data_IF_150468905990
#
_entry.id   IF_150468905990
#
_cell.length_a   1.000
_cell.length_b   1.000
_cell.length_c   1.000
_cell.angle_alpha   90.00
_cell.angle_beta   90.00
_cell.angle_gamma   90.00
#
_symmetry.space_group_name_H-M   'P 1'
#
loop_
_entity.id
_entity.type
_entity.pdbx_description
1 polymer ?
#
# COMPACT_ATOMS: atom_id res chain seq x y z
N UNK A 1 1.54 -28.60 18.11
CA UNK A 1 2.86 -28.32 16.86
C UNK A 1 2.96 -26.97 16.45
N UNK A 2 2.91 -25.76 16.63
CA UNK A 2 3.13 -24.35 16.27
C UNK A 2 3.57 -24.45 14.63
N UNK A 3 3.38 -23.90 14.03
CA UNK A 3 4.06 -23.88 12.27
C UNK A 3 5.35 -23.29 12.68
N UNK A 4 5.57 -22.13 13.88
CA UNK A 4 7.28 -22.08 14.85
C UNK A 4 7.83 -23.12 14.65
N UNK A 5 7.15 -23.80 15.11
CA UNK A 5 8.22 -25.45 15.50
C UNK A 5 8.61 -26.02 14.74
N UNK A 6 7.91 -26.05 13.43
CA UNK A 6 7.98 -27.04 12.16
C UNK A 6 9.36 -26.04 11.64
N UNK A 7 9.01 -24.60 11.03
CA UNK A 7 10.48 -23.92 10.79
C UNK A 7 11.15 -23.73 11.23
N UNK A 8 11.56 -23.89 13.00
CA UNK A 8 13.14 -24.31 13.87
C UNK A 8 13.44 -25.58 13.61
N UNK A 9 12.32 -26.50 13.22
CA UNK A 9 13.22 -28.02 13.02
C UNK A 9 13.85 -28.17 11.65
N UNK A 10 12.96 -27.41 10.80
CA UNK A 10 14.06 -27.60 9.23
C UNK A 10 15.15 -26.49 9.24
N UNK A 11 15.06 -25.27 9.81
CA UNK A 11 16.01 -24.75 10.05
C UNK A 11 17.26 -25.19 10.86
N UNK A 12 17.16 -25.92 12.05
CA UNK A 12 17.89 -26.77 12.66
C UNK A 12 18.79 -27.84 11.68
N UNK A 13 18.45 -27.79 10.53
CA UNK A 13 18.78 -29.31 9.25
C UNK A 13 19.80 -28.63 8.08
N UNK A 14 19.90 -26.90 7.97
CA UNK A 14 20.23 -26.58 6.97
C UNK A 14 21.91 -26.20 7.61
N UNK A 15 22.75 -26.16 6.73
CA UNK A 15 24.14 -25.65 6.88
C UNK A 15 23.77 -24.12 6.62
N UNK A 16 25.51 -23.54 7.34
CA UNK A 16 24.82 -22.06 7.73
C UNK A 16 24.97 -21.01 6.32
N UNK A 17 25.68 -21.84 5.38
CA UNK A 17 25.83 -20.83 3.99
C UNK A 17 24.20 -20.48 3.63
N UNK A 18 23.33 -21.75 3.62
CA UNK A 18 22.17 -21.85 3.55
C UNK A 18 20.97 -21.21 4.30
N UNK A 19 21.50 -20.60 5.82
CA UNK A 19 20.83 -19.70 6.52
C UNK A 19 20.74 -18.39 5.94
N UNK A 20 21.87 -17.97 6.01
CA UNK A 20 22.09 -16.59 5.14
C UNK A 20 21.10 -16.07 4.23
N UNK A 21 21.06 -16.75 2.65
CA UNK A 21 20.01 -16.95 1.88
C UNK A 21 18.83 -16.74 2.60
N UNK A 22 18.36 -17.86 3.53
CA UNK A 22 17.04 -17.96 3.99
C UNK A 22 16.79 -17.11 4.73
N UNK A 23 17.89 -16.18 5.65
CA UNK A 23 17.56 -14.98 6.50
C UNK A 23 16.62 -13.86 5.66
N UNK A 24 17.63 -13.51 4.59
CA UNK A 24 17.42 -12.57 3.31
C UNK A 24 15.93 -13.06 3.13
N UNK A 25 15.65 -14.30 3.10
CA UNK A 25 14.07 -14.46 2.09
C UNK A 25 13.12 -14.03 3.19
N UNK A 26 13.35 -14.26 4.50
CA UNK A 26 12.44 -14.20 5.80
C UNK A 26 12.25 -12.78 5.86
N UNK A 27 13.23 -12.20 5.83
CA UNK A 27 13.17 -11.03 5.81
C UNK A 27 12.82 -9.92 4.81
N UNK A 28 13.05 -10.06 3.30
CA UNK A 28 12.27 -9.42 2.42
C UNK A 28 10.73 -10.14 2.43
N UNK A 29 10.27 -11.11 3.14
CA UNK A 29 8.96 -11.12 3.15
C UNK A 29 8.29 -10.89 4.21
N UNK A 30 9.27 -10.36 5.21
CA UNK A 30 8.79 -9.38 6.71
C UNK A 30 8.47 -8.30 6.66
N UNK A 31 9.47 -7.52 5.64
CA UNK A 31 9.14 -5.93 5.24
C UNK A 31 7.87 -6.04 4.06
N UNK A 32 7.84 -6.80 3.41
CA UNK A 32 6.65 -6.98 2.26
C UNK A 32 5.20 -6.87 3.16
N UNK A 33 5.09 -7.55 4.40
CA UNK A 33 4.20 -7.94 5.06
C UNK A 33 3.90 -6.64 5.91
N UNK A 34 4.97 -5.81 5.91
CA UNK A 34 4.57 -4.59 7.16
C UNK A 34 4.63 -3.48 5.77
N UNK A 35 4.92 -3.23 4.81
CA UNK A 35 4.75 -2.23 3.86
C UNK A 35 2.91 -2.90 3.26
N UNK A 36 2.44 -4.11 3.22
CA UNK A 36 1.20 -4.38 2.98
C UNK A 36 0.41 -3.88 4.26
N UNK A 37 0.89 -3.13 5.28
CA UNK A 37 -0.27 -2.51 6.24
C UNK A 37 -0.85 -1.52 5.27
N UNK A 38 -2.32 -1.43 4.60
CA UNK A 38 -3.06 -1.13 4.16
C UNK A 38 -2.85 0.47 4.20
N UNK A 39 -3.05 1.44 2.28
CA UNK A 39 -2.80 2.93 2.86
C UNK A 39 -4.00 3.96 3.28
N UNK A 40 -3.22 4.11 4.69
CA UNK A 40 -4.77 4.78 4.72
C UNK A 40 -5.77 5.88 3.65
N UNK A 41 -6.72 6.16 4.33
CA UNK A 41 -8.18 6.73 3.39
C UNK A 41 -7.39 8.04 2.84
N UNK A 42 -6.60 8.57 3.51
CA UNK A 42 -5.72 9.70 3.12
C UNK A 42 -4.57 9.50 2.04
N UNK A 43 -4.28 8.26 1.81
CA UNK A 43 -3.25 8.51 1.22
C UNK A 43 -4.25 7.84 -0.53
N UNK A 44 -4.95 7.13 -0.13
CA UNK A 44 -5.86 7.15 -1.14
C UNK A 44 -6.75 8.29 -2.26
N UNK A 45 -7.10 9.06 -1.01
CA UNK A 45 -7.83 10.10 -1.24
C UNK A 45 -6.64 11.42 -2.09
N UNK A 46 -5.43 11.09 -1.59
CA UNK A 46 -4.48 11.82 -2.74
C UNK A 46 -4.02 11.32 -4.00
N UNK A 47 -4.35 10.22 -4.13
CA UNK A 47 -4.22 9.67 -5.54
C UNK A 47 -5.17 10.08 -6.49
N UNK A 48 -6.43 10.63 -5.66
CA UNK A 48 -7.49 10.68 -6.82
C UNK A 48 -7.21 11.97 -7.32
N UNK A 49 -6.82 12.43 -8.22
CA UNK A 49 -6.29 13.50 -9.55
C UNK A 49 -7.49 14.14 -9.70
N UNK A 50 -8.10 15.10 -9.44
CA UNK A 50 -9.54 15.57 -10.03
C UNK A 50 -8.94 16.79 -11.05
N UNK A 51 -9.34 16.23 -12.42
CA UNK A 51 -9.13 17.19 -13.80
C UNK A 51 -10.08 18.12 -14.02
N UNK A 52 -10.03 19.09 -13.30
CA UNK A 52 -11.40 20.55 -13.34
C UNK A 52 -10.43 21.60 -13.78
N UNK A 53 -11.13 22.43 -13.95
CA UNK A 53 -10.61 24.12 -14.27
C UNK A 53 -9.74 24.85 -13.17
N UNK A 54 -8.92 25.66 -12.78
CA UNK A 54 -8.10 26.43 -12.13
C UNK A 54 -9.34 26.74 -10.89
N UNK A 55 -10.37 27.63 -11.74
CA UNK A 55 -11.48 28.18 -11.00
C UNK A 55 -12.21 26.93 -10.09
N UNK A 56 -12.24 25.90 -10.47
CA UNK A 56 -13.11 24.69 -9.75
C UNK A 56 -13.76 25.14 -8.18
N UNK A 57 -12.59 25.53 -7.52
CA UNK A 57 -12.45 25.22 -6.49
C UNK A 57 -13.39 26.41 -5.57
N UNK A 58 -12.87 27.20 -6.24
CA UNK A 58 -13.66 28.76 -6.30
C UNK A 58 -15.46 29.08 -6.46
N UNK A 59 -15.70 28.25 -7.88
CA UNK A 59 -17.33 28.42 -7.92
C UNK A 59 -17.70 27.32 -8.26
N UNK A 60 -17.44 26.41 -7.26
CA UNK A 60 -18.38 24.93 -6.92
C UNK A 60 -19.75 24.97 -6.91
N UNK A 61 -20.07 26.12 -6.83
CA UNK A 61 -21.84 26.39 -6.80
C UNK A 61 -22.03 26.45 -7.95
N UNK A 62 -21.66 26.80 -9.05
CA UNK A 62 -21.57 27.43 -10.87
C UNK A 62 -21.45 25.94 -11.04
N UNK A 63 -20.81 25.26 -10.99
CA UNK A 63 -20.50 24.19 -11.62
C UNK A 63 -21.41 22.73 -10.93
N UNK A 64 -22.08 23.12 -9.84
CA UNK A 64 -22.70 22.08 -9.30
C UNK A 64 -24.62 22.81 -9.95
N UNK A 65 -24.51 24.28 -10.19
CA UNK A 65 -25.91 24.33 -10.67
C UNK A 65 -26.13 24.65 -12.03
N UNK A 66 -25.36 23.97 -12.75
CA UNK A 66 -25.68 23.52 -13.87
C UNK A 66 -25.75 24.95 -14.81
N UNK A 67 -24.75 25.48 -15.29
CA UNK A 67 -24.95 27.02 -16.02
C UNK A 67 -25.96 27.28 -16.60
N UNK A 68 -27.32 27.46 -16.15
CA UNK A 68 -28.29 28.37 -17.32
C UNK A 68 -27.80 29.59 -17.64
N UNK A 69 -26.52 29.49 -18.18
CA UNK A 69 -25.94 30.29 -19.49
C UNK A 69 -25.64 30.18 -21.01
N UNK A 70 -26.43 29.26 -21.19
CA UNK A 70 -26.89 29.88 -22.82
C UNK A 70 -27.38 30.95 -23.11
N UNK A 71 -26.74 32.15 -23.81
CA UNK A 71 -26.29 33.49 -24.65
C UNK A 71 -25.48 33.51 -25.34
#
# INVERSE_FOLDING_TARGET
>A
MTAKDKIQAEIARLNEEYLDELYILIKDFAQAKQQLKKPSLMSKLKQIKINAPEDFASNLDSYLAGDKGDK
#
